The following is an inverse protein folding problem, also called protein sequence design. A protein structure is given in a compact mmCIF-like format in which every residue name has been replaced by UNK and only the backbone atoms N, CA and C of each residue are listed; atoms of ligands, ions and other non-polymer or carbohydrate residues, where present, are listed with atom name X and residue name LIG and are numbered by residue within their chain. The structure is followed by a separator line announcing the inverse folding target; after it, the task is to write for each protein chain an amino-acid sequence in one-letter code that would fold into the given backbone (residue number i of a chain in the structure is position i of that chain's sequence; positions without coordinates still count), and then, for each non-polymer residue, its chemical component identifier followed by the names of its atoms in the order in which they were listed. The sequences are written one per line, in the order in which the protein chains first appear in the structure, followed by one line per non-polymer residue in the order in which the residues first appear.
data_IF_561461834025
#
_entry.id   IF_561461834025
#
_cell.length_a   1.000
_cell.length_b   1.000
_cell.length_c   1.000
_cell.angle_alpha   90.00
_cell.angle_beta   90.00
_cell.angle_gamma   90.00
#
_symmetry.space_group_name_H-M   'P 1'
#
loop_
_entity.id
_entity.type
_entity.pdbx_description
1 polymer ?
#
# COMPACT_ATOMS: atom_id res chain seq x y z
N UNK A 1 3.32 -9.50 9.14
CA UNK A 1 2.88 -10.13 9.94
C UNK A 1 3.68 -9.82 11.36
N UNK A 2 5.14 -9.41 11.43
CA UNK A 2 5.66 -9.60 12.41
C UNK A 2 6.26 -8.15 13.04
N UNK A 3 5.78 -7.29 12.63
CA UNK A 3 5.99 -5.95 12.72
C UNK A 3 5.34 -5.67 13.87
N UNK A 4 5.85 -4.79 14.97
CA UNK A 4 5.73 -4.34 16.06
C UNK A 4 4.42 -3.30 15.96
N UNK A 5 3.98 -2.31 14.89
CA UNK A 5 2.55 -2.04 15.06
C UNK A 5 1.78 -3.25 14.32
N UNK A 6 0.48 -3.44 15.14
CA UNK A 6 -0.58 -3.88 14.24
C UNK A 6 -1.54 -2.59 13.46
N UNK A 7 -2.10 -3.38 12.30
CA UNK A 7 -2.80 -2.58 11.34
C UNK A 7 -4.14 -3.50 11.24
N UNK A 8 -4.53 -3.12 10.06
CA UNK A 8 -5.71 -3.63 9.84
C UNK A 8 -5.81 -4.09 8.35
N UNK A 9 -6.31 -4.71 7.65
CA UNK A 9 -6.04 -5.29 5.95
C UNK A 9 -7.15 -5.73 5.99
N UNK A 10 -7.26 -5.08 4.53
CA UNK A 10 -8.93 -5.81 3.74
C UNK A 10 -8.47 -6.81 2.35
N UNK A 11 -8.51 -7.76 2.61
CA UNK A 11 -8.10 -8.90 1.25
C UNK A 11 -9.48 -8.99 0.46
N UNK A 12 -9.17 -8.56 -0.82
CA UNK A 12 -10.32 -8.72 -2.05
C UNK A 12 -10.59 -10.06 -2.56
N UNK A 13 -11.54 -10.52 -2.40
CA UNK A 13 -11.52 -12.36 -2.80
C UNK A 13 -12.66 -12.50 -3.87
N UNK A 14 -12.10 -12.34 -5.65
CA UNK A 14 -13.13 -12.90 -6.22
C UNK A 14 -13.54 -13.64 -6.50
N UNK A 15 -15.06 -14.61 -6.49
CA UNK A 15 -15.34 -15.93 -6.58
C UNK A 15 -14.92 -16.59 -8.17
N UNK A 16 -14.96 -15.71 -9.31
CA UNK A 16 -15.31 -16.23 -10.21
C UNK A 16 -14.26 -15.89 -10.74
N UNK A 17 -13.31 -16.97 -11.86
CA UNK A 17 -12.11 -16.18 -12.53
C UNK A 17 -12.17 -15.43 -13.68
N UNK A 18 -13.57 -15.00 -14.08
CA UNK A 18 -13.54 -14.46 -15.23
C UNK A 18 -13.19 -14.82 -16.46
N UNK A 19 -12.25 -13.99 -17.30
CA UNK A 19 -11.61 -14.62 -18.16
C UNK A 19 -10.14 -15.02 -17.60
N UNK A 20 -9.19 -14.91 -16.31
CA UNK A 20 -8.08 -15.63 -16.04
C UNK A 20 -8.54 -17.22 -16.00
N UNK A 21 -7.54 -18.02 -16.68
CA UNK A 21 -7.34 -19.10 -16.34
C UNK A 21 -7.35 -19.61 -14.95
N UNK A 22 -8.10 -20.92 -15.13
CA UNK A 22 -8.83 -21.58 -13.33
C UNK A 22 -7.53 -21.81 -12.83
N UNK A 23 -7.22 -22.13 -13.24
CA UNK A 23 -5.55 -22.83 -11.86
C UNK A 23 -4.73 -21.41 -11.49
N UNK A 24 -4.46 -20.56 -12.28
CA UNK A 24 -4.12 -18.97 -11.53
C UNK A 24 -4.92 -18.50 -10.58
N UNK A 25 -6.36 -18.46 -11.19
CA UNK A 25 -7.50 -18.21 -10.57
C UNK A 25 -7.23 -18.91 -8.76
N UNK A 26 -7.51 -20.17 -9.18
CA UNK A 26 -7.61 -20.97 -7.68
C UNK A 26 -6.02 -20.71 -6.91
N UNK A 27 -4.85 -20.54 -7.51
CA UNK A 27 -3.46 -20.64 -6.76
C UNK A 27 -3.93 -18.84 -6.49
N UNK A 28 -4.37 -17.76 -6.76
CA UNK A 28 -4.75 -16.81 -6.28
C UNK A 28 -5.72 -16.59 -4.92
N UNK A 29 -6.87 -17.16 -5.11
CA UNK A 29 -7.59 -17.65 -4.30
C UNK A 29 -7.46 -18.20 -3.14
N UNK A 30 -6.74 -19.15 -3.08
CA UNK A 30 -5.83 -20.13 -2.33
C UNK A 30 -4.81 -19.04 -1.41
N UNK A 31 -3.96 -18.05 -1.86
CA UNK A 31 -3.09 -17.49 -1.27
C UNK A 31 -3.92 -16.53 -0.42
N UNK A 32 -5.29 -15.94 -1.02
CA UNK A 32 -5.95 -14.52 -0.12
C UNK A 32 -6.62 -15.68 0.77
N UNK A 33 -7.23 -16.72 0.94
CA UNK A 33 -7.55 -17.73 2.16
C UNK A 33 -6.23 -18.37 3.23
N UNK A 34 -5.31 -18.52 2.53
CA UNK A 34 -4.13 -18.40 3.17
C UNK A 34 -3.86 -17.10 4.18
N UNK A 35 -3.70 -16.15 3.73
CA UNK A 35 -3.43 -14.77 4.30
C UNK A 35 -4.08 -14.73 5.20
N UNK A 36 -5.49 -14.71 4.73
CA UNK A 36 -6.67 -14.95 6.06
C UNK A 36 -6.84 -15.31 7.15
N UNK A 37 -6.64 -16.79 6.85
CA UNK A 37 -6.31 -17.73 8.26
C UNK A 37 -4.87 -17.41 9.02
N UNK A 38 -3.90 -17.13 8.11
CA UNK A 38 -2.57 -16.45 8.98
C UNK A 38 -2.29 -15.60 9.59
N UNK A 39 -3.65 -14.51 9.37
CA UNK A 39 -3.82 -13.23 10.39
C UNK A 39 -4.48 -13.68 11.40
N UNK A 40 -6.10 -14.58 11.26
CA UNK A 40 -6.57 -15.55 11.92
C UNK A 40 -5.70 -15.80 13.61
N UNK A 41 -5.07 -17.05 12.89
CA UNK A 41 -4.66 -18.28 13.59
C UNK A 41 -3.21 -17.95 13.76
N UNK A 42 -2.83 -17.45 13.16
CA UNK A 42 -1.38 -17.29 13.47
C UNK A 42 -0.31 -18.66 13.56
N UNK A 43 0.60 -18.86 14.03
CA UNK A 43 1.69 -20.11 14.31
C UNK A 43 2.75 -19.62 15.70
N UNK A 44 2.12 -20.80 16.76
CA UNK A 44 2.71 -20.59 17.98
C UNK A 44 4.45 -20.77 18.35
N UNK A 45 4.63 -20.11 19.37
CA UNK A 45 6.24 -20.71 19.27
C UNK A 45 6.85 -22.37 19.38
N UNK A 46 5.58 -23.17 19.88
CA UNK A 46 6.11 -24.49 19.22
C UNK A 46 5.91 -25.48 18.32
N UNK A 47 4.55 -24.71 17.59
CA UNK A 47 4.67 -24.64 16.21
C UNK A 47 5.92 -24.42 15.23
N UNK A 48 6.70 -23.07 15.43
CA UNK A 48 7.35 -22.71 14.93
C UNK A 48 8.77 -23.46 15.41
N UNK A 49 8.95 -23.98 16.30
CA UNK A 49 10.38 -24.93 16.86
C UNK A 49 10.21 -26.17 15.82
N UNK A 50 8.89 -26.78 16.22
CA UNK A 50 9.09 -27.93 15.34
C UNK A 50 8.76 -27.77 13.73
N UNK A 51 8.81 -26.76 12.95
CA UNK A 51 9.06 -26.40 11.87
C UNK A 51 10.48 -25.71 11.42
N UNK A 52 11.15 -25.49 12.74
CA UNK A 52 12.64 -25.00 12.35
C UNK A 52 13.38 -25.98 12.52
N UNK A 53 12.74 -27.32 13.49
CA UNK A 53 13.16 -28.48 13.90
C UNK A 53 13.33 -28.96 12.47
N UNK A 54 12.00 -29.39 11.52
CA UNK A 54 11.97 -29.97 10.58
C UNK A 54 12.70 -29.59 9.36
N UNK A 55 13.21 -28.32 8.75
CA UNK A 55 14.00 -27.44 7.99
C UNK A 55 15.34 -27.94 8.47
N UNK A 56 15.49 -28.18 9.17
CA UNK A 56 16.94 -28.31 9.79
C UNK A 56 17.80 -27.26 10.02
N UNK A 57 17.19 -26.05 10.40
CA UNK A 57 17.34 -24.86 11.20
C UNK A 57 17.78 -24.74 12.41
N UNK A 58 18.91 -23.70 13.22
CA UNK A 58 18.90 -24.41 14.69
C UNK A 58 17.50 -23.55 15.16
N UNK A 59 17.54 -23.87 16.47
CA UNK A 59 16.63 -23.30 17.15
C UNK A 59 16.55 -21.82 17.76
N UNK A 60 17.50 -20.74 17.15
CA UNK A 60 17.85 -19.83 17.64
C UNK A 60 16.92 -19.03 16.74
N UNK A 61 16.67 -19.91 15.57
CA UNK A 61 15.71 -19.05 14.11
C UNK A 61 14.44 -19.38 14.01
N UNK A 62 13.89 -20.17 15.11
CA UNK A 62 12.51 -20.51 15.13
C UNK A 62 11.46 -19.50 15.71
N UNK A 63 12.30 -18.61 16.63
CA UNK A 63 11.33 -17.10 16.62
C UNK A 63 11.04 -16.54 15.69
N UNK A 64 11.47 -16.51 14.24
CA UNK A 64 11.66 -15.85 13.49
C UNK A 64 10.06 -16.34 12.54
N UNK A 65 9.70 -17.29 12.56
CA UNK A 65 8.47 -18.17 12.20
C UNK A 65 7.55 -17.88 13.08
N UNK A 66 7.47 -17.19 14.28
CA UNK A 66 6.70 -16.80 14.89
C UNK A 66 5.61 -16.13 14.47
N UNK A 67 3.94 -16.05 14.79
CA UNK A 67 2.84 -15.24 13.95
C UNK A 67 1.77 -15.14 15.13
N UNK A 68 1.57 -13.97 15.90
CA UNK A 68 0.84 -13.79 17.17
C UNK A 68 -0.64 -14.78 16.67
N UNK A 69 -1.26 -14.14 15.87
CA UNK A 69 -2.45 -14.35 15.46
C UNK A 69 -3.33 -13.37 15.53
N UNK A 70 -4.57 -13.59 15.68
CA UNK A 70 -5.48 -13.12 16.17
C UNK A 70 -5.63 -10.58 15.45
N UNK A 71 -5.46 -11.03 14.28
CA UNK A 71 -5.11 -10.42 13.98
C UNK A 71 -6.45 -9.53 13.09
N UNK A 72 -6.75 -8.42 13.48
CA UNK A 72 -7.83 -7.56 12.65
C UNK A 72 -7.36 -7.78 10.80
N UNK A 73 -8.55 -8.81 10.52
CA UNK A 73 -8.92 -7.69 8.76
C UNK A 73 -10.02 -8.12 8.29
N UNK A 74 -10.67 -8.08 7.03
CA UNK A 74 -11.86 -8.12 6.57
C UNK A 74 -11.45 -8.66 4.96
N UNK A 75 -12.41 -9.67 5.07
CA UNK A 75 -12.31 -10.32 3.75
C UNK A 75 -13.72 -9.35 3.13
N UNK A 76 -13.61 -9.13 1.90
CA UNK A 76 -14.21 -8.56 0.63
C UNK A 76 -14.60 -9.29 -0.33
N UNK A 77 -15.55 -10.27 -0.59
CA UNK A 77 -16.19 -10.99 -1.59
C UNK A 77 -16.57 -10.39 -2.77
N UNK A 78 -16.27 -10.46 -3.93
CA UNK A 78 -16.52 -9.96 -4.94
C UNK A 78 -17.12 -11.32 -6.19
N UNK A 79 -18.07 -10.62 -6.21
CA UNK A 79 -18.93 -12.00 -7.66
C UNK A 79 -17.68 -12.59 -8.53
N UNK A 80 -17.42 -11.31 -9.14
CA UNK A 80 -16.40 -11.17 -10.22
C UNK A 80 -16.08 -9.53 -10.23
N UNK A 81 -14.51 -10.02 -11.32
CA UNK A 81 -13.92 -8.31 -11.63
C UNK A 81 -14.58 -7.73 -12.37
N UNK A 82 -15.45 -6.85 -12.58
CA UNK A 82 -15.92 -6.41 -13.77
C UNK A 82 -15.70 -5.20 -13.80
N UNK A 83 -15.94 -3.87 -14.32
CA UNK A 83 -15.97 -2.72 -14.17
C UNK A 83 -16.74 -2.02 -12.89
N UNK A 84 -17.91 -2.47 -12.97
CA UNK A 84 -18.93 -1.98 -12.20
C UNK A 84 -18.65 -3.13 -10.68
N UNK A 85 -18.01 -3.63 -10.38
CA UNK A 85 -17.74 -4.65 -9.10
C UNK A 85 -16.54 -3.95 -8.77
N UNK A 86 -15.49 -3.09 -9.33
CA UNK A 86 -14.35 -2.14 -9.17
C UNK A 86 -14.39 -0.57 -8.91
N UNK A 87 -15.68 -0.39 -9.62
CA UNK A 87 -16.35 0.90 -9.37
C UNK A 87 -16.57 0.77 -8.48
N UNK A 88 -17.44 -0.07 -7.69
CA UNK A 88 -18.30 -0.34 -6.44
C UNK A 88 -17.24 -0.30 -5.57
N UNK A 89 -16.33 -1.10 -5.92
CA UNK A 89 -15.00 -1.02 -4.41
C UNK A 89 -14.11 -0.07 -4.55
N UNK A 90 -14.01 0.83 -5.43
CA UNK A 90 -13.90 2.23 -5.06
C UNK A 90 -14.76 2.97 -4.19
N UNK A 91 -15.69 3.13 -4.89
CA UNK A 91 -16.53 4.03 -4.46
C UNK A 91 -16.90 3.62 -2.55
N UNK A 92 -16.99 2.37 -2.71
CA UNK A 92 -16.80 1.78 -1.23
C UNK A 92 -15.54 2.36 -0.32
N UNK A 93 -14.39 2.48 -0.83
CA UNK A 93 -12.87 2.78 -0.22
C UNK A 93 -13.00 4.65 -0.05
N UNK A 94 -14.00 5.34 -0.76
CA UNK A 94 -14.65 6.45 -0.60
C UNK A 94 -15.23 7.03 -0.05
N UNK A 95 -16.18 6.09 0.09
CA UNK A 95 -16.94 6.31 1.37
C UNK A 95 -16.46 5.98 2.83
N UNK A 96 -15.50 5.08 3.14
CA UNK A 96 -14.84 4.94 4.13
C UNK A 96 -14.22 5.75 4.38
N UNK A 97 -13.29 6.51 3.74
CA UNK A 97 -12.30 7.45 4.07
C UNK A 97 -13.11 8.49 4.72
N UNK A 98 -14.36 8.76 3.98
CA UNK A 98 -15.31 9.94 4.04
C UNK A 98 -16.03 9.87 5.99
N UNK A 99 -16.59 8.94 5.91
CA UNK A 99 -16.96 8.14 7.23
C UNK A 99 -15.81 8.16 8.71
N UNK A 100 -14.38 7.66 8.07
CA UNK A 100 -13.39 7.54 8.96
C UNK A 100 -13.51 9.07 9.64
N UNK A 101 -12.78 9.67 8.49
CA UNK A 101 -12.67 11.14 8.27
C UNK A 101 -13.93 12.04 9.35
N UNK A 102 -15.24 12.06 9.23
CA UNK A 102 -16.20 12.43 9.99
C UNK A 102 -16.44 12.08 10.97
N UNK A 103 -15.82 10.42 11.32
CA UNK A 103 -15.84 9.84 12.90
C UNK A 103 -14.79 10.37 13.59
N UNK A 104 -14.00 10.91 13.40
CA UNK A 104 -12.30 11.54 14.13
C UNK A 104 -12.45 12.90 14.04
N UNK A 105 -14.09 13.91 13.17
CA UNK A 105 -14.25 15.03 13.42
C UNK A 105 -13.22 15.89 12.54
N UNK A 106 -12.52 15.14 11.43
CA UNK A 106 -11.69 15.51 10.39
C UNK A 106 -12.48 16.27 9.38
N UNK A 107 -11.93 17.45 8.52
CA UNK A 107 -12.52 17.56 7.02
C UNK A 107 -12.10 16.66 6.24
N UNK A 108 -12.43 15.14 5.09
CA UNK A 108 -12.31 14.59 4.46
C UNK A 108 -11.50 14.90 3.23
N UNK A 109 -12.17 16.70 2.61
CA UNK A 109 -12.39 17.54 1.56
C UNK A 109 -10.24 17.97 2.16
N UNK A 110 -10.20 18.28 3.15
CA UNK A 110 -9.03 19.27 3.60
C UNK A 110 -7.75 18.71 3.75
N UNK A 111 -7.17 19.22 2.67
CA UNK A 111 -5.27 18.97 2.58
C UNK A 111 -4.79 19.96 2.69
N UNK A 112 -4.66 20.59 3.70
CA UNK A 112 -3.73 21.67 4.11
C UNK A 112 -1.81 21.80 3.52
N UNK A 113 -1.81 20.56 3.16
CA UNK A 113 0.09 20.03 3.01
C UNK A 113 -0.21 20.10 1.27
N UNK A 114 -1.31 19.88 0.92
CA UNK A 114 -1.32 20.03 -1.06
C UNK A 114 -0.69 21.40 -0.98
N UNK A 115 -1.27 22.63 -0.83
CA UNK A 115 -1.19 24.00 -0.67
C UNK A 115 0.45 24.13 -1.00
N UNK A 116 1.37 23.57 0.00
CA UNK A 116 2.55 23.90 -0.31
C UNK A 116 2.95 23.83 -1.67
N UNK A 117 2.75 22.25 -1.82
CA UNK A 117 3.53 21.88 -3.34
C UNK A 117 3.15 22.66 -4.21
N UNK A 118 1.90 22.91 -4.40
CA UNK A 118 1.19 23.70 -5.47
C UNK A 118 1.97 25.18 -5.76
N UNK A 119 1.75 25.90 -4.41
CA UNK A 119 3.29 27.29 -3.77
C UNK A 119 4.49 27.08 -4.67
N UNK A 120 5.25 25.77 -4.04
CA UNK A 120 6.42 25.85 -4.81
C UNK A 120 6.67 25.41 -6.24
N UNK A 121 5.87 24.07 -6.38
CA UNK A 121 5.25 23.67 -7.87
C UNK A 121 5.54 24.81 -8.50
N UNK A 122 4.72 25.76 -8.74
CA UNK A 122 4.65 27.28 -9.56
C UNK A 122 6.17 27.51 -9.67
N UNK A 123 6.78 28.40 -8.68
CA UNK A 123 7.78 28.54 -8.09
C UNK A 123 8.79 28.09 -8.99
N UNK A 124 9.39 26.48 -8.89
CA UNK A 124 10.02 26.03 -9.64
C UNK A 124 9.76 25.72 -11.36
N UNK A 125 8.37 25.69 -11.55
CA UNK A 125 7.83 25.89 -13.16
C UNK A 125 8.59 27.04 -13.77
N UNK A 126 8.30 28.17 -13.21
CA UNK A 126 9.22 29.85 -13.67
C UNK A 126 10.52 29.58 -13.59
N UNK A 127 11.29 28.48 -12.83
CA UNK A 127 12.67 28.88 -12.59
C UNK A 127 13.35 27.37 -13.73
N UNK A 128 12.12 26.60 -14.33
CA UNK A 128 12.21 25.78 -15.52
C UNK A 128 12.38 26.52 -16.75
N UNK A 129 11.30 27.52 -16.82
CA UNK A 129 11.01 27.85 -17.98
C UNK A 129 11.44 28.85 -18.37
N UNK A 130 11.82 29.65 -17.49
CA UNK A 130 12.79 31.19 -17.84
C UNK A 130 14.43 31.15 -17.41
N UNK A 131 14.29 30.18 -16.40
CA UNK A 131 15.68 30.07 -15.70
C UNK A 131 16.36 30.88 -14.44
N UNK A 132 15.13 31.56 -14.45
CA UNK A 132 15.62 32.79 -13.31
C UNK A 132 14.91 32.31 -11.96
N UNK A 133 15.70 32.65 -10.89
CA UNK A 133 15.64 32.35 -9.26
C UNK A 133 15.96 31.09 -9.16
N UNK A 134 16.62 30.63 -9.75
CA UNK A 134 17.71 29.74 -8.98
C UNK A 134 18.49 29.50 -7.98
N UNK A 135 18.77 30.91 -7.57
CA UNK A 135 18.86 31.03 -5.74
C UNK A 135 18.13 31.37 -4.88
N UNK A 136 17.17 31.12 -5.30
CA UNK A 136 15.99 31.50 -3.92
C UNK A 136 15.39 29.52 -3.61
N UNK A 137 16.26 28.42 -4.88
CA UNK A 137 15.85 26.91 -4.22
C UNK A 137 16.72 26.78 -3.69
N UNK A 138 16.33 25.87 -2.91
CA UNK A 138 17.76 24.99 -2.15
C UNK A 138 18.91 24.02 -3.22
N UNK A 139 19.88 23.92 -2.54
CA UNK A 139 21.22 23.57 -3.53
C UNK A 139 20.50 21.87 -4.44
N UNK A 140 19.87 21.50 -4.17
CA UNK A 140 18.99 20.05 -4.07
C UNK A 140 17.82 20.20 -5.53
N UNK A 141 17.31 20.76 -4.91
CA UNK A 141 16.26 21.30 -6.28
C UNK A 141 16.79 22.52 -7.70
N UNK A 142 17.80 23.35 -7.24
CA UNK A 142 18.36 23.88 -7.91
C UNK A 142 19.17 23.42 -8.92
N UNK A 143 19.80 22.00 -8.31
CA UNK A 143 20.85 21.26 -9.44
C UNK A 143 20.21 20.60 -9.72
N UNK A 144 19.00 20.03 -9.57
CA UNK A 144 18.11 19.15 -10.49
C UNK A 144 17.87 20.13 -11.56
N UNK A 145 17.10 21.06 -11.19
CA UNK A 145 16.14 22.43 -11.64
C UNK A 145 17.28 22.91 -12.97
N UNK A 146 18.69 22.77 -12.70
CA UNK A 146 19.83 23.03 -13.85
C UNK A 146 20.09 22.11 -14.70
N UNK A 147 20.29 21.12 -13.99
CA UNK A 147 20.38 19.72 -14.59
C UNK A 147 19.22 19.45 -16.16
N UNK A 148 18.07 19.28 -15.58
CA UNK A 148 16.67 19.54 -16.68
C UNK A 148 16.86 20.34 -17.74
N UNK A 149 17.12 21.92 -17.35
CA UNK A 149 17.29 22.99 -18.57
C UNK A 149 18.22 22.65 -19.46
N UNK A 150 19.09 21.67 -18.74
CA UNK A 150 20.65 21.54 -20.15
C UNK A 150 19.78 20.22 -20.68
N UNK A 151 19.42 19.72 -20.15
CA UNK A 151 18.84 18.67 -21.11
C UNK A 151 17.66 18.71 -22.11
N UNK A 152 17.24 19.86 -21.83
CA UNK A 152 15.52 20.35 -22.85
C UNK A 152 15.93 21.75 -23.39
N UNK A 153 17.28 22.47 -23.35
CA UNK A 153 17.27 23.33 -24.30
C UNK A 153 18.95 23.65 -24.58
N UNK A 154 19.57 22.52 -24.76
CA UNK A 154 20.50 21.85 -25.77
C UNK A 154 20.45 21.82 -27.02
N UNK A 155 18.83 22.45 -27.30
CA UNK A 155 18.50 21.99 -28.90
C UNK A 155 18.38 23.35 -29.93
#
# INVERSE_FOLDING_TARGET
HQGNRRFSADIILPLTNGDVDLDAHRKLAANALAQSRAFLIGRSAEESRALAKSKGLGADLAPHFEMPGNHPHSTIVMHAVTPETVGALIAAFEHKTFFVAALMGLNAFDQWGVELGKVIGRQVRTTLEHGTGLDQLDASTAALARAWRNANHAS
#
